data_IF_090133472362
#
_entry.id   IF_090133472362
#
_cell.length_a   1.000
_cell.length_b   1.000
_cell.length_c   1.000
_cell.angle_alpha   90.00
_cell.angle_beta   90.00
_cell.angle_gamma   90.00
#
_symmetry.space_group_name_H-M   'P 1'
#
loop_
_entity.id
_entity.type
_entity.pdbx_description
1 polymer ?
#
# COMPACT_ATOMS: atom_id res chain seq x y z
N UNK A 1 17.37 -34.91 23.60
CA UNK A 1 16.41 -35.16 25.43
C UNK A 1 15.65 -36.15 24.72
N UNK A 2 15.90 -37.21 25.50
CA UNK A 2 14.83 -38.48 25.72
C UNK A 2 14.10 -39.13 26.79
N UNK A 3 13.01 -38.80 26.88
CA UNK A 3 12.20 -39.89 27.83
C UNK A 3 12.55 -40.95 28.34
N UNK A 4 12.78 -41.25 29.78
CA UNK A 4 13.46 -42.26 30.17
C UNK A 4 14.82 -42.36 30.46
N UNK A 5 15.53 -41.24 29.59
CA UNK A 5 17.26 -41.48 29.52
C UNK A 5 17.85 -40.29 30.40
N UNK A 6 17.08 -39.18 29.88
CA UNK A 6 18.12 -38.00 30.57
C UNK A 6 17.00 -36.84 30.89
N UNK A 7 15.56 -37.31 30.50
CA UNK A 7 14.47 -36.33 31.30
C UNK A 7 13.71 -36.47 32.03
N UNK A 8 13.72 -35.80 32.78
CA UNK A 8 13.51 -36.02 34.95
C UNK A 8 11.67 -36.38 34.70
N UNK A 9 11.28 -36.74 35.58
CA UNK A 9 9.50 -36.41 35.95
C UNK A 9 9.31 -34.96 36.12
N UNK A 10 8.44 -34.49 35.46
CA UNK A 10 7.46 -33.17 35.72
C UNK A 10 7.84 -32.21 34.82
N UNK A 11 7.81 -32.62 33.34
CA UNK A 11 8.04 -31.72 32.49
C UNK A 11 6.38 -30.82 32.26
N UNK A 12 6.53 -29.61 32.40
CA UNK A 12 5.43 -28.71 32.02
C UNK A 12 5.17 -28.07 30.84
N UNK A 13 4.43 -27.26 30.61
CA UNK A 13 3.86 -26.53 29.31
C UNK A 13 3.84 -25.36 29.79
N UNK A 14 4.92 -24.61 29.76
CA UNK A 14 4.47 -22.89 30.50
C UNK A 14 3.85 -22.67 29.43
N UNK A 15 3.11 -21.43 29.63
CA UNK A 15 1.95 -21.03 28.69
C UNK A 15 2.14 -19.68 29.02
N UNK A 16 2.86 -19.24 28.20
CA UNK A 16 3.92 -17.88 28.51
C UNK A 16 3.03 -16.98 27.34
N UNK A 17 2.16 -16.32 28.10
CA UNK A 17 1.34 -15.75 26.94
C UNK A 17 1.26 -13.90 26.58
N UNK A 18 2.94 -13.66 27.57
CA UNK A 18 3.50 -12.57 27.30
C UNK A 18 3.50 -11.94 26.00
N UNK A 19 3.97 -12.75 24.90
CA UNK A 19 4.52 -12.59 23.48
C UNK A 19 3.26 -12.96 22.50
N UNK A 20 2.26 -13.22 22.91
CA UNK A 20 0.72 -13.66 22.33
C UNK A 20 0.30 -11.99 21.74
N UNK A 21 0.49 -11.73 20.50
CA UNK A 21 -0.68 -11.22 19.94
C UNK A 21 -1.72 -12.16 18.98
N UNK A 22 -2.92 -10.66 19.02
CA UNK A 22 -3.83 -11.18 18.38
C UNK A 22 -4.79 -10.59 17.17
N UNK A 23 -3.39 -9.25 17.25
CA UNK A 23 -3.63 -8.40 16.17
C UNK A 23 -1.84 -8.35 15.39
N UNK A 24 -1.69 -8.11 14.23
CA UNK A 24 -0.81 -7.48 13.13
C UNK A 24 -0.96 -6.48 12.26
N UNK A 25 -0.38 -5.11 12.16
CA UNK A 25 -0.57 -4.11 11.12
C UNK A 25 0.57 -4.34 10.55
N UNK A 26 0.78 -4.30 9.19
CA UNK A 26 2.06 -3.91 8.48
C UNK A 26 1.90 -2.73 7.92
N UNK A 27 2.67 -1.47 7.94
CA UNK A 27 2.45 -0.53 7.33
C UNK A 27 3.92 0.04 6.22
N UNK A 28 3.48 -0.29 4.72
CA UNK A 28 4.14 -0.38 3.61
C UNK A 28 4.90 1.40 3.40
N UNK A 29 5.43 1.09 2.36
CA UNK A 29 5.77 2.51 1.62
C UNK A 29 4.55 2.64 0.90
N UNK A 30 4.90 4.14 0.71
CA UNK A 30 4.25 4.85 -0.93
C UNK A 30 3.97 4.25 -1.93
N UNK A 31 2.93 4.38 -2.63
CA UNK A 31 2.39 3.95 -3.81
C UNK A 31 1.90 4.98 -4.93
N UNK A 32 2.59 5.01 -5.91
CA UNK A 32 1.55 5.69 -7.30
C UNK A 32 1.07 4.85 -8.11
N UNK A 33 -0.30 5.13 -8.27
CA UNK A 33 -0.80 4.56 -9.46
C UNK A 33 -1.37 2.82 -9.79
N UNK A 34 -2.28 2.00 -9.79
CA UNK A 34 -2.60 0.92 -9.43
C UNK A 34 -1.32 0.10 -10.63
N UNK A 35 -0.34 0.75 -11.27
CA UNK A 35 0.52 -0.08 -11.92
C UNK A 35 1.97 -0.12 -11.32
N UNK A 36 2.26 1.13 -9.92
CA UNK A 36 3.12 1.56 -9.77
C UNK A 36 4.22 2.87 -10.29
N UNK A 37 3.61 2.98 -11.03
CA UNK A 37 4.13 3.93 -12.22
C UNK A 37 3.53 5.47 -11.56
N UNK A 38 4.27 6.67 -11.28
CA UNK A 38 4.04 7.59 -10.72
C UNK A 38 3.60 8.69 -12.27
N UNK A 39 3.48 8.57 -13.59
CA UNK A 39 3.91 8.92 -14.86
C UNK A 39 3.08 8.47 -16.00
N UNK A 40 2.27 6.99 -15.73
CA UNK A 40 1.70 6.38 -16.92
C UNK A 40 0.86 7.06 -17.22
N UNK A 41 0.91 8.82 -17.23
CA UNK A 41 -0.58 9.25 -17.94
C UNK A 41 -0.34 10.11 -18.85
N UNK A 42 1.02 10.81 -18.55
CA UNK A 42 1.47 12.04 -18.77
C UNK A 42 3.33 12.28 -20.33
N UNK A 43 3.25 11.03 -20.60
CA UNK A 43 4.63 10.81 -20.59
C UNK A 43 4.43 10.55 -22.47
N UNK A 44 5.49 9.72 -23.07
CA UNK A 44 5.79 9.76 -24.19
C UNK A 44 4.61 8.69 -24.98
N UNK A 45 4.03 9.12 -25.78
CA UNK A 45 2.66 8.18 -26.61
C UNK A 45 1.28 8.42 -25.93
N UNK A 46 1.28 9.00 -24.73
CA UNK A 46 0.08 9.58 -24.20
C UNK A 46 -0.92 10.68 -24.73
N UNK A 47 -0.90 11.63 -25.01
CA UNK A 47 -1.36 12.50 -26.31
C UNK A 47 -2.16 12.00 -26.40
N UNK A 48 -2.08 11.02 -27.16
CA UNK A 48 -2.82 10.51 -27.74
C UNK A 48 -4.45 9.75 -27.55
N UNK A 49 -4.52 8.99 -26.03
CA UNK A 49 -4.86 8.78 -25.17
C UNK A 49 -6.03 10.10 -24.44
N UNK A 50 -5.58 11.48 -24.96
CA UNK A 50 -5.92 12.40 -24.27
C UNK A 50 -7.16 13.04 -25.19
N UNK A 51 -8.34 13.46 -24.80
CA UNK A 51 -9.30 14.37 -25.32
C UNK A 51 -9.16 15.61 -25.32
N UNK A 52 -9.99 17.17 -25.68
CA UNK A 52 -10.25 17.92 -25.62
C UNK A 52 -11.19 18.46 -27.05
N UNK A 53 -11.73 19.59 -26.85
CA UNK A 53 -12.68 20.31 -27.86
C UNK A 53 -11.86 20.58 -29.15
N UNK A 54 -12.69 19.73 -30.06
CA UNK A 54 -12.02 19.38 -31.66
C UNK A 54 -11.43 21.07 -32.28
N UNK A 55 -11.20 21.82 -31.53
CA UNK A 55 -10.83 23.48 -32.20
C UNK A 55 -9.25 23.45 -31.19
N UNK A 56 -9.11 23.03 -30.28
CA UNK A 56 -7.78 22.50 -29.49
C UNK A 56 -7.13 21.82 -30.10
N UNK A 57 -5.77 21.71 -29.62
CA UNK A 57 -4.54 20.71 -30.00
C UNK A 57 -4.05 19.83 -28.60
N UNK A 58 -3.59 18.79 -28.84
CA UNK A 58 -2.85 17.85 -27.74
C UNK A 58 -1.52 17.63 -28.29
N UNK A 59 -0.61 17.97 -27.58
CA UNK A 59 0.91 17.31 -27.81
C UNK A 59 1.43 17.13 -26.77
N UNK A 60 2.75 16.72 -27.17
CA UNK A 60 4.07 16.05 -25.81
C UNK A 60 5.08 17.55 -25.85
N UNK A 61 5.15 17.63 -25.10
CA UNK A 61 6.42 18.53 -24.82
C UNK A 61 7.54 18.40 -24.26
N UNK A 62 8.95 17.74 -24.38
CA UNK A 62 9.77 17.48 -23.97
C UNK A 62 10.78 18.13 -23.11
N UNK A 63 10.40 19.73 -24.06
CA UNK A 63 11.14 20.88 -22.91
C UNK A 63 10.47 21.00 -21.60
N UNK A 64 9.23 21.06 -21.49
CA UNK A 64 8.66 21.03 -20.34
C UNK A 64 8.00 20.04 -19.57
N UNK A 65 9.08 19.16 -18.59
CA UNK A 65 8.44 17.92 -17.93
C UNK A 65 9.09 18.50 -16.40
N UNK A 66 8.22 17.41 -15.41
CA UNK A 66 8.35 17.08 -13.70
C UNK A 66 8.81 16.08 -13.72
N UNK A 67 8.14 14.65 -14.81
CA UNK A 67 8.69 13.57 -14.39
C UNK A 67 8.83 12.57 -16.22
N UNK A 68 9.50 11.59 -16.61
CA UNK A 68 9.60 11.12 -17.55
C UNK A 68 10.17 11.88 -18.87
N UNK A 69 9.70 11.18 -20.00
CA UNK A 69 10.41 12.59 -21.31
C UNK A 69 9.86 13.62 -21.68
N UNK A 70 8.54 13.37 -20.88
CA UNK A 70 7.39 14.68 -21.82
C UNK A 70 6.73 14.99 -20.64
N UNK A 71 5.53 16.49 -20.70
CA UNK A 71 4.47 16.42 -20.38
C UNK A 71 3.36 16.48 -21.69
N UNK A 72 2.04 16.29 -21.12
CA UNK A 72 0.96 16.58 -21.96
C UNK A 72 0.55 18.02 -22.37
N UNK A 73 0.62 18.89 -23.59
CA UNK A 73 0.12 20.30 -23.63
C UNK A 73 -1.06 20.78 -24.30
N UNK A 74 -2.20 21.02 -23.26
CA UNK A 74 -3.20 21.43 -24.54
C UNK A 74 -2.90 22.89 -24.79
N UNK A 75 -3.42 23.38 -26.00
CA UNK A 75 -3.25 24.86 -26.77
C UNK A 75 -4.88 24.65 -27.63
N UNK A 76 -4.90 25.91 -26.76
CA UNK A 76 -7.00 26.09 -27.26
C UNK A 76 -6.66 27.54 -27.91
N UNK A 77 -6.85 27.52 -29.40
CA UNK A 77 -7.64 28.91 -30.04
C UNK A 77 -8.70 29.71 -28.91
N UNK A 78 -8.45 31.16 -29.59
CA UNK A 78 -10.07 31.57 -29.48
C UNK A 78 -10.39 31.46 -29.97
N UNK A 79 -12.00 30.64 -29.89
CA UNK A 79 -13.03 30.01 -30.47
C UNK A 79 -14.48 30.49 -29.90
N UNK A 80 -15.21 30.81 -30.87
CA UNK A 80 -16.49 31.47 -30.66
C UNK A 80 -17.66 30.31 -30.25
N UNK A 81 -17.99 30.27 -29.28
CA UNK A 81 -18.61 29.48 -28.23
C UNK A 81 -17.71 28.47 -27.36
N UNK A 82 -16.47 28.56 -26.97
CA UNK A 82 -15.68 27.40 -26.36
C UNK A 82 -15.84 28.24 -24.85
N UNK A 83 -16.71 27.33 -23.91
CA UNK A 83 -16.83 28.32 -22.99
C UNK A 83 -15.54 27.25 -21.88
N UNK A 84 -15.00 26.01 -22.03
CA UNK A 84 -14.16 25.87 -21.12
C UNK A 84 -12.75 24.64 -22.16
N UNK A 85 -12.08 25.24 -21.48
CA UNK A 85 -10.90 24.18 -21.62
C UNK A 85 -11.01 22.68 -21.27
N UNK A 86 -10.50 21.82 -21.42
CA UNK A 86 -10.27 20.67 -20.91
C UNK A 86 -9.05 19.09 -21.53
N UNK A 87 -8.54 18.73 -20.70
CA UNK A 87 -8.12 17.25 -21.05
C UNK A 87 -8.93 16.39 -20.18
N UNK A 88 -9.24 15.27 -21.21
CA UNK A 88 -9.91 13.84 -20.74
C UNK A 88 -9.57 12.66 -21.00
N UNK A 89 -9.25 12.13 -19.97
CA UNK A 89 -8.21 10.65 -20.02
C UNK A 89 -9.19 9.87 -19.87
N UNK A 90 -9.18 8.58 -20.88
CA UNK A 90 -10.08 7.56 -20.83
C UNK A 90 -8.87 6.15 -20.02
N UNK A 91 -9.60 5.70 -19.08
CA UNK A 91 -8.84 4.37 -18.54
C UNK A 91 -9.08 3.46 -19.25
N UNK A 92 -10.16 3.28 -19.67
CA UNK A 92 -10.84 2.25 -20.61
C UNK A 92 -11.96 1.44 -20.08
N UNK A 93 -13.09 0.37 -20.73
CA UNK A 93 -14.34 0.76 -20.39
C UNK A 93 -14.42 -0.21 -18.70
N UNK A 94 -13.50 -0.81 -18.90
CA UNK A 94 -13.57 -1.17 -17.54
C UNK A 94 -12.93 -0.84 -16.59
N UNK A 95 -12.63 0.49 -16.09
CA UNK A 95 -11.93 1.84 -15.65
C UNK A 95 -10.77 0.95 -14.33
N UNK A 96 -10.29 2.03 -13.64
CA UNK A 96 -9.44 1.54 -12.90
C UNK A 96 -9.82 1.49 -11.30
N UNK A 97 -9.12 0.83 -10.46
CA UNK A 97 -9.88 0.66 -8.87
C UNK A 97 -8.58 1.72 -8.35
N UNK A 98 -9.36 2.93 -7.77
CA UNK A 98 -8.39 3.72 -7.38
C UNK A 98 -9.03 4.19 -5.40
N UNK A 99 -9.44 3.09 -5.58
CA UNK A 99 -9.75 3.07 -3.96
C UNK A 99 -9.18 3.05 -2.82
N UNK A 100 -7.89 2.65 -3.50
CA UNK A 100 -6.74 2.14 -2.30
C UNK A 100 -5.91 3.69 -2.35
N UNK A 101 -6.60 4.54 -3.18
CA UNK A 101 -5.45 5.91 -2.49
C UNK A 101 -5.95 7.13 -1.83
N UNK A 102 -5.46 7.71 -1.53
CA UNK A 102 -5.94 9.00 -0.92
C UNK A 102 -5.84 10.72 -1.53
N UNK A 103 -4.96 10.50 -2.75
CA UNK A 103 -4.52 11.76 -2.92
C UNK A 103 -4.73 11.55 -4.87
N UNK A 104 -4.97 12.81 -5.49
CA UNK A 104 -4.85 12.81 -6.80
C UNK A 104 -3.39 14.17 -7.07
N UNK A 105 -2.45 13.31 -7.95
CA UNK A 105 -1.60 14.48 -7.71
C UNK A 105 -0.99 14.67 -9.29
N UNK A 106 -0.82 16.15 -9.48
CA UNK A 106 -0.13 16.29 -11.24
C UNK A 106 0.63 17.44 -11.03
N UNK A 107 1.43 17.89 -11.58
CA UNK A 107 2.04 18.93 -12.16
C UNK A 107 0.95 19.58 -13.12
N UNK A 108 0.88 21.15 -13.10
CA UNK A 108 0.53 22.33 -14.22
C UNK A 108 1.42 23.49 -14.18
N UNK A 109 1.29 24.13 -15.23
CA UNK A 109 1.36 25.14 -15.86
C UNK A 109 0.30 26.05 -16.72
N UNK A 110 0.94 27.11 -17.34
CA UNK A 110 -0.02 27.82 -18.16
C UNK A 110 1.90 28.52 -18.81
N UNK A 111 1.44 29.44 -20.05
CA UNK A 111 2.41 30.32 -20.59
C UNK A 111 2.64 31.46 -20.26
N UNK A 112 3.37 32.23 -20.24
CA UNK A 112 3.41 34.13 -19.70
C UNK A 112 2.07 34.66 -20.14
N UNK A 113 0.97 34.17 -20.80
CA UNK A 113 -0.08 34.61 -20.98
C UNK A 113 -1.23 34.27 -20.12
N UNK A 114 -0.95 33.44 -19.50
CA UNK A 114 -1.83 32.91 -18.49
C UNK A 114 -3.16 32.15 -19.53
N UNK A 115 -4.07 31.96 -18.71
CA UNK A 115 -5.22 31.67 -19.47
C UNK A 115 -6.08 32.72 -19.43
N UNK A 116 -6.78 32.91 -20.55
CA UNK A 116 -7.71 34.05 -20.98
C UNK A 116 -9.25 34.02 -21.33
N UNK A 117 -9.81 34.52 -20.97
CA UNK A 117 -11.10 34.71 -21.31
C UNK A 117 -12.08 36.32 -22.02
N UNK A 118 -12.71 36.02 -22.25
CA UNK A 118 -13.97 37.05 -22.81
C UNK A 118 -14.32 38.03 -22.07
N UNK A 119 -13.92 39.40 -22.06
CA UNK A 119 -14.30 40.34 -21.50
C UNK A 119 -13.74 40.51 -20.35
N UNK A 120 -13.11 39.47 -19.55
CA UNK A 120 -12.07 39.13 -18.60
C UNK A 120 -13.14 38.53 -17.40
N UNK A 121 -14.03 37.37 -17.61
CA UNK A 121 -15.26 36.95 -17.50
C UNK A 121 -14.23 36.02 -16.11
N UNK A 122 -14.72 35.84 -15.19
CA UNK A 122 -14.17 35.28 -13.85
C UNK A 122 -14.30 33.17 -14.65
N UNK A 123 -13.35 32.98 -14.03
CA UNK A 123 -13.39 31.18 -14.26
C UNK A 123 -12.91 30.40 -13.14
N UNK A 124 -12.86 28.89 -13.25
CA UNK A 124 -12.26 28.12 -12.32
C UNK A 124 -11.54 27.47 -12.70
N UNK A 125 -10.93 26.50 -12.07
CA UNK A 125 -10.18 25.13 -12.55
C UNK A 125 -10.58 24.19 -11.42
N UNK A 126 -11.36 22.60 -12.30
CA UNK A 126 -11.64 21.33 -11.75
C UNK A 126 -11.31 20.32 -11.89
N UNK A 127 -11.11 19.38 -11.50
CA UNK A 127 -10.88 17.95 -11.79
C UNK A 127 -12.26 16.88 -11.83
N UNK A 128 -12.70 16.48 -12.54
CA UNK A 128 -13.71 15.58 -12.49
C UNK A 128 -13.55 14.63 -12.72
N UNK A 129 -14.21 13.17 -12.18
CA UNK A 129 -13.79 11.98 -12.17
C UNK A 129 -15.36 11.37 -12.58
N UNK A 130 -14.92 10.45 -13.63
CA UNK A 130 -16.24 10.02 -14.00
C UNK A 130 -16.13 8.35 -13.76
N UNK A 131 -16.83 7.25 -12.88
CA UNK A 131 -17.17 6.21 -13.06
C UNK A 131 -17.25 5.26 -14.31
N UNK A 132 -17.25 4.14 -14.54
CA UNK A 132 -17.96 3.04 -15.42
C UNK A 132 -19.36 3.37 -15.58
N UNK A 133 -20.15 3.80 -14.67
CA UNK A 133 -21.51 3.98 -14.40
C UNK A 133 -22.20 5.34 -14.79
N UNK A 134 -21.22 6.10 -15.36
CA UNK A 134 -21.23 7.60 -15.91
C UNK A 134 -21.44 8.49 -14.40
N UNK A 135 -21.59 8.03 -13.65
CA UNK A 135 -21.67 8.82 -12.18
C UNK A 135 -20.39 10.03 -11.91
N UNK A 136 -20.77 11.15 -11.56
CA UNK A 136 -19.67 11.92 -11.31
C UNK A 136 -19.18 12.55 -9.87
N UNK A 137 -17.49 12.85 -9.42
CA UNK A 137 -17.72 13.44 -8.35
C UNK A 137 -16.01 14.66 -8.88
N UNK A 138 -16.38 15.67 -8.57
CA UNK A 138 -15.18 17.09 -8.74
C UNK A 138 -14.77 17.43 -7.65
N UNK A 139 -13.82 18.23 -7.82
CA UNK A 139 -12.87 19.04 -7.17
C UNK A 139 -12.42 20.65 -7.64
N UNK A 140 -13.04 21.67 -7.16
CA UNK A 140 -12.06 22.69 -7.72
C UNK A 140 -10.89 23.11 -6.84
N UNK A 141 -10.02 23.31 -7.90
CA UNK A 141 -8.55 23.21 -6.91
C UNK A 141 -7.62 24.93 -7.43
N UNK A 142 -8.69 25.47 -8.84
CA UNK A 142 -8.37 26.75 -8.67
C UNK A 142 -9.57 27.58 -8.81
N UNK A 143 -9.84 28.58 -7.93
CA UNK A 143 -10.92 29.71 -8.04
C UNK A 143 -10.29 31.00 -8.18
N UNK A 144 -11.74 31.80 -8.34
CA UNK A 144 -11.21 33.33 -8.36
C UNK A 144 -10.43 33.36 -9.72
N UNK A 145 -10.10 33.07 -10.74
CA UNK A 145 -9.15 33.60 -11.61
C UNK A 145 -7.98 33.57 -10.60
N UNK A 146 -7.46 32.47 -10.13
CA UNK A 146 -6.00 32.38 -10.00
C UNK A 146 -5.41 31.53 -11.11
N UNK A 147 -4.77 32.16 -12.19
CA UNK A 147 -3.71 31.83 -12.52
C UNK A 147 -2.82 30.05 -12.44
N UNK A 148 -2.81 29.55 -13.30
CA UNK A 148 -1.55 28.25 -12.83
C UNK A 148 -0.73 29.19 -12.84
N UNK A 149 0.55 28.51 -12.23
CA UNK A 149 1.99 28.80 -12.61
C UNK A 149 2.57 28.68 -13.87
N UNK A 150 3.41 29.89 -14.16
CA UNK A 150 4.19 29.90 -15.07
C UNK A 150 5.52 28.46 -15.02
N UNK A 151 5.85 27.80 -13.75
CA UNK A 151 6.33 26.66 -14.28
C UNK A 151 5.42 25.52 -13.49
N UNK A 152 6.11 24.22 -13.99
CA UNK A 152 5.36 23.30 -13.30
C UNK A 152 5.20 22.86 -12.24
N UNK A 153 4.23 22.95 -11.05
CA UNK A 153 4.30 22.99 -9.93
C UNK A 153 3.25 21.93 -9.65
N UNK A 154 3.41 21.21 -8.70
CA UNK A 154 2.77 20.35 -8.22
C UNK A 154 1.21 20.59 -7.49
N UNK A 155 -0.18 19.81 -7.91
CA UNK A 155 -1.21 20.42 -7.28
C UNK A 155 -1.23 19.01 -6.34
N UNK A 156 -1.76 18.89 -5.02
CA UNK A 156 -2.41 17.38 -4.19
C UNK A 156 -3.66 17.97 -4.23
N UNK A 157 -4.39 16.73 -4.34
CA UNK A 157 -6.10 17.22 -4.01
C UNK A 157 -6.13 15.87 -2.69
N UNK A 158 -7.16 16.07 -1.85
CA UNK A 158 -8.06 14.85 -1.01
C UNK A 158 -8.50 14.61 -1.99
N UNK A 159 -8.75 13.07 -2.11
CA UNK A 159 -9.95 12.26 -2.74
C UNK A 159 -11.35 12.54 -1.94
N UNK A 160 -10.99 12.47 -0.75
CA UNK A 160 -12.21 12.94 0.44
C UNK A 160 -13.01 13.88 0.00
N UNK A 161 -11.93 14.67 -0.52
CA UNK A 161 -12.97 16.49 -0.32
C UNK A 161 -13.36 16.74 -2.14
N UNK A 162 -13.55 15.38 -2.81
CA UNK A 162 -14.10 15.56 -3.86
C UNK A 162 -15.82 15.24 -3.39
N UNK A 163 -16.62 15.87 -4.09
CA UNK A 163 -18.06 15.91 -4.43
C UNK A 163 -19.19 15.95 -5.12
N UNK A 164 -19.84 15.01 -5.12
CA UNK A 164 -20.98 15.07 -6.73
C UNK A 164 -21.74 13.84 -5.81
N UNK A 165 -21.86 12.83 -7.26
CA UNK A 165 -22.38 11.99 -7.13
C UNK A 165 -22.63 10.78 -5.79
N UNK A 166 -23.34 10.49 -4.69
CA UNK A 166 -22.70 9.59 -3.63
C UNK A 166 -22.73 8.40 -3.43
N UNK A 167 -23.49 7.97 -4.85
CA UNK A 167 -22.92 6.39 -5.05
C UNK A 167 -21.74 6.48 -6.03
N UNK A 168 -21.00 7.30 -6.73
CA UNK A 168 -19.81 7.03 -7.55
C UNK A 168 -18.53 5.47 -7.00
N UNK A 169 -18.28 5.08 -7.57
CA UNK A 169 -17.73 3.77 -7.77
C UNK A 169 -16.40 4.00 -7.80
N UNK A 170 -15.49 4.24 -6.95
CA UNK A 170 -14.38 4.39 -6.62
C UNK A 170 -13.19 3.42 -7.17
N UNK A 171 -13.79 1.82 -7.17
CA UNK A 171 -13.27 1.17 -7.68
C UNK A 171 -13.25 0.58 -9.10
N UNK A 172 -13.83 1.61 -9.91
CA UNK A 172 -14.31 1.41 -11.10
C UNK A 172 -13.81 2.84 -12.28
N UNK A 173 -13.00 3.75 -11.72
CA UNK A 173 -12.72 5.10 -12.10
C UNK A 173 -12.74 4.70 -13.79
N UNK A 174 -13.64 5.82 -14.61
CA UNK A 174 -13.31 5.47 -16.17
C UNK A 174 -12.71 6.57 -16.57
N UNK A 175 -12.77 7.57 -16.28
CA UNK A 175 -12.52 9.38 -17.26
C UNK A 175 -11.84 9.77 -16.18
N UNK A 176 -10.71 10.50 -16.11
CA UNK A 176 -10.29 11.59 -15.37
C UNK A 176 -10.41 12.91 -16.61
N UNK A 177 -11.24 13.95 -15.96
CA UNK A 177 -10.96 15.19 -16.71
C UNK A 177 -10.39 16.49 -16.05
N UNK A 178 -9.51 17.35 -16.53
CA UNK A 178 -8.98 18.13 -15.99
C UNK A 178 -9.67 19.77 -16.64
N UNK A 179 -10.32 20.58 -16.34
CA UNK A 179 -10.96 21.43 -16.86
C UNK A 179 -11.01 22.95 -16.37
N UNK A 180 -10.76 23.58 -17.20
CA UNK A 180 -11.22 25.43 -17.04
C UNK A 180 -12.07 26.04 -17.19
N UNK A 181 -12.65 26.84 -16.84
CA UNK A 181 -14.28 26.39 -17.67
C UNK A 181 -14.55 28.20 -16.76
N UNK A 182 -15.44 28.85 -17.86
CA UNK A 182 -16.07 30.02 -17.21
C UNK A 182 -16.86 30.06 -16.61
N UNK A 183 -17.49 30.86 -15.15
CA UNK A 183 -18.05 30.63 -14.22
C UNK A 183 -19.49 31.10 -14.93
N UNK A 184 -19.76 31.63 -15.69
CA UNK A 184 -20.94 32.91 -16.67
C UNK A 184 -21.55 31.72 -17.74
N UNK A 185 -20.98 30.55 -17.91
CA UNK A 185 -20.93 29.38 -18.77
C UNK A 185 -21.23 30.23 -20.10
N UNK A 186 -20.46 31.04 -20.60
CA UNK A 186 -20.83 31.85 -21.76
C UNK A 186 -19.83 32.75 -22.42
N UNK A 187 -19.43 32.82 -21.70
CA UNK A 187 -17.87 34.05 -22.28
C UNK A 187 -16.92 32.66 -22.83
N UNK A 188 -15.98 32.96 -23.80
CA UNK A 188 -14.92 32.20 -24.61
C UNK A 188 -13.59 32.48 -23.27
N UNK A 189 -12.95 31.12 -23.38
CA UNK A 189 -11.92 30.67 -22.34
C UNK A 189 -10.92 30.21 -23.75
N UNK A 190 -9.76 30.47 -23.22
CA UNK A 190 -8.47 30.25 -24.07
C UNK A 190 -7.23 29.92 -23.54
N UNK A 191 -5.96 29.52 -23.78
CA UNK A 191 -4.41 29.65 -23.46
C UNK A 191 -4.01 28.34 -23.92
N UNK A 192 -2.78 28.41 -23.23
CA UNK A 192 -1.65 27.54 -23.27
C UNK A 192 -2.16 26.56 -21.94
N UNK A 193 -2.01 25.51 -21.96
CA UNK A 193 -2.19 24.47 -20.61
C UNK A 193 -1.27 23.26 -20.76
N UNK A 194 -0.08 22.87 -19.57
CA UNK A 194 0.62 21.81 -19.69
C UNK A 194 -0.02 20.77 -18.26
N UNK A 195 -0.05 19.91 -18.12
CA UNK A 195 -0.03 18.53 -17.49
C UNK A 195 1.14 17.56 -17.48
N UNK A 196 1.44 17.15 -16.06
CA UNK A 196 2.61 16.25 -16.27
C UNK A 196 2.69 15.63 -14.63
N UNK A 197 2.54 14.00 -15.12
CA UNK A 197 2.93 13.48 -13.47
C UNK A 197 1.77 12.73 -13.23
N UNK A 198 0.32 12.92 -13.82
CA UNK A 198 -0.49 12.72 -12.96
C UNK A 198 -0.77 11.33 -12.56
N UNK A 199 -1.15 10.99 -11.17
CA UNK A 199 -1.43 9.95 -10.49
C UNK A 199 -2.41 10.14 -9.35
N UNK A 200 -2.48 8.82 -9.38
CA UNK A 200 -3.10 8.94 -7.84
C UNK A 200 -2.43 8.43 -7.02
N UNK A 201 -2.31 8.62 -5.60
CA UNK A 201 -0.83 8.26 -4.79
C UNK A 201 -1.62 8.08 -3.47
N UNK A 202 -1.20 7.47 -2.74
CA UNK A 202 -1.13 7.09 -1.10
C UNK A 202 -0.08 7.10 -0.65
N UNK A 203 0.13 7.74 0.84
CA UNK A 203 2.03 7.75 0.99
C UNK A 203 2.12 6.76 2.09
N UNK A 204 1.09 6.02 2.66
CA UNK A 204 1.34 4.37 2.92
C UNK A 204 -0.14 3.12 2.40
N UNK A 205 0.80 2.36 2.31
CA UNK A 205 0.26 1.01 1.86
C UNK A 205 -0.36 0.56 3.64
N UNK A 206 -1.74 0.33 3.99
CA UNK A 206 -1.85 -0.78 5.34
C UNK A 206 -2.61 -2.13 5.27
N UNK A 207 -2.24 -3.06 5.75
CA UNK A 207 -2.80 -4.35 5.82
C UNK A 207 -3.03 -4.80 7.30
N UNK A 208 -3.96 -5.26 8.02
CA UNK A 208 -4.54 -5.78 9.35
C UNK A 208 -4.83 -7.11 9.35
N UNK A 209 -4.18 -8.33 9.64
CA UNK A 209 -4.81 -8.82 10.41
C UNK A 209 -5.14 -9.66 11.49
N UNK A 210 -6.24 -10.09 12.18
CA UNK A 210 -6.48 -9.96 13.13
C UNK A 210 -7.08 -11.84 13.19
N UNK A 211 -6.29 -12.15 14.86
CA UNK A 211 -7.19 -13.39 15.52
C UNK A 211 -8.85 -13.14 15.84
N UNK A 212 -9.51 -13.25 15.47
CA UNK A 212 -10.63 -12.99 15.79
C UNK A 212 -11.45 -14.23 17.07
N UNK A 213 -10.46 -15.67 16.59
CA UNK A 213 -10.14 -16.48 17.53
C UNK A 213 -9.86 -16.56 18.92
N UNK A 214 -8.88 -15.62 19.38
CA UNK A 214 -8.21 -15.46 20.23
C UNK A 214 -8.46 -15.30 21.94
N UNK A 215 -8.06 -16.51 22.71
CA UNK A 215 -8.96 -16.14 23.98
C UNK A 215 -8.00 -14.52 24.83
N UNK A 216 -7.59 -13.75 24.01
CA UNK A 216 -6.81 -12.71 24.61
C UNK A 216 -8.27 -11.53 25.30
N UNK A 217 -8.15 -11.08 26.12
CA UNK A 217 -9.31 -10.19 26.65
C UNK A 217 -9.57 -9.22 25.91
N UNK A 218 -7.94 -8.69 25.92
CA UNK A 218 -7.93 -7.16 24.73
C UNK A 218 -6.61 -7.24 23.53
N UNK A 219 -7.04 -6.41 22.84
CA UNK A 219 -6.27 -6.28 21.76
C UNK A 219 -4.31 -6.22 22.12
N UNK A 220 -3.99 -7.02 21.38
CA UNK A 220 -2.39 -6.82 21.82
C UNK A 220 -2.02 -6.84 20.33
N UNK A 221 -1.33 -5.57 19.59
CA UNK A 221 -0.98 -5.35 18.67
C UNK A 221 0.49 -5.33 18.22
N UNK A 222 0.96 -6.14 17.34
CA UNK A 222 2.44 -5.84 16.39
C UNK A 222 2.09 -5.21 15.53
N UNK A 223 3.28 -4.40 15.50
CA UNK A 223 3.50 -3.14 13.98
C UNK A 223 4.46 -3.60 13.56
N UNK A 224 4.51 -3.96 12.14
CA UNK A 224 5.67 -3.34 11.32
C UNK A 224 5.84 -2.40 10.32
N UNK A 225 6.73 -1.74 10.45
CA UNK A 225 7.15 -0.66 9.47
C UNK A 225 8.29 -1.07 8.54
N UNK A 226 7.70 -1.10 7.10
CA UNK A 226 8.92 -1.51 6.15
C UNK A 226 8.53 -0.60 4.67
N UNK A 227 9.02 0.75 4.51
CA UNK A 227 8.72 1.63 3.45
C UNK A 227 9.06 0.86 1.77
N UNK A 228 9.58 -0.36 1.73
CA UNK A 228 10.28 -1.42 0.94
C UNK A 228 8.73 -2.31 0.51
N UNK A 229 7.74 -2.16 1.12
CA UNK A 229 6.62 -2.79 0.91
C UNK A 229 5.18 -1.62 0.24
N UNK A 230 5.48 -1.66 -1.14
CA UNK A 230 4.24 -0.96 -1.36
C UNK A 230 3.21 -1.44 -2.19
N UNK A 231 3.28 -2.83 -1.91
CA UNK A 231 2.15 -3.99 -2.71
C UNK A 231 1.09 -4.47 -1.94
N UNK A 232 -0.14 -3.88 -1.78
CA UNK A 232 -1.22 -3.81 -0.90
C UNK A 232 -1.16 -5.05 -0.78
N UNK A 233 -1.45 -6.06 -1.83
CA UNK A 233 -1.48 -7.76 -1.54
C UNK A 233 -0.43 -8.40 -0.86
N UNK A 234 0.48 -7.59 -1.44
CA UNK A 234 2.17 -8.38 -0.78
C UNK A 234 2.00 -7.96 1.44
N UNK A 235 1.36 -6.90 1.26
CA UNK A 235 1.36 -6.13 2.60
C UNK A 235 0.32 -6.92 3.62
N UNK A 236 -0.68 -7.22 2.77
CA UNK A 236 -1.48 -8.09 3.17
C UNK A 236 -1.20 -9.73 3.49
N UNK A 237 -0.36 -10.35 2.71
CA UNK A 237 0.17 -11.73 3.06
C UNK A 237 1.45 -11.66 4.37
N UNK A 238 1.89 -10.46 4.43
CA UNK A 238 3.16 -10.00 5.05
C UNK A 238 2.29 -9.86 6.51
N UNK A 239 1.37 -9.08 6.53
CA UNK A 239 0.28 -9.48 8.34
C UNK A 239 0.14 -10.82 8.29
N UNK A 240 -0.38 -11.60 7.06
CA UNK A 240 -1.23 -12.53 7.46
C UNK A 240 -0.32 -13.83 8.21
N UNK A 241 0.91 -13.87 7.40
CA UNK A 241 2.01 -14.77 8.00
C UNK A 241 2.77 -14.68 9.09
N UNK A 242 3.11 -13.23 9.39
CA UNK A 242 3.36 -12.77 10.51
C UNK A 242 1.88 -13.05 11.93
N UNK A 243 0.79 -13.04 11.58
CA UNK A 243 -0.18 -12.83 12.77
C UNK A 243 0.14 -14.69 13.01
N UNK A 244 0.41 -15.69 11.59
CA UNK A 244 0.53 -16.88 12.01
C UNK A 244 1.51 -17.57 12.68
N UNK A 245 2.51 -16.80 12.95
CA UNK A 245 3.59 -16.71 13.73
C UNK A 245 3.69 -16.15 14.83
N UNK A 246 3.09 -15.12 14.87
CA UNK A 246 2.72 -14.25 16.54
C UNK A 246 1.52 -14.85 17.07
N UNK A 247 0.50 -15.38 16.37
CA UNK A 247 -0.47 -15.58 17.27
C UNK A 247 -0.64 -17.05 18.27
N UNK A 248 -0.02 -17.67 17.75
CA UNK A 248 0.81 -19.42 18.20
C UNK A 248 1.13 -18.61 19.59
N UNK A 249 0.78 -19.60 20.85
CA UNK A 249 1.77 -19.64 21.86
C UNK A 249 2.87 -20.12 21.60
N UNK A 250 3.86 -19.50 21.91
CA UNK A 250 5.30 -20.13 21.80
C UNK A 250 5.07 -21.52 23.03
N UNK A 251 5.00 -22.57 22.58
CA UNK A 251 4.95 -23.42 23.63
C UNK A 251 6.39 -23.81 24.53
N UNK A 252 6.38 -23.04 25.31
CA UNK A 252 7.87 -23.21 26.18
C UNK A 252 7.33 -24.51 26.76
N UNK A 253 8.46 -25.15 26.96
CA UNK A 253 8.55 -26.88 27.76
C UNK A 253 9.88 -26.67 28.57
N UNK A 254 9.41 -26.84 30.32
CA UNK A 254 10.35 -26.83 31.14
C UNK A 254 10.67 -28.21 31.10
N UNK A 255 11.62 -28.76 30.70
CA UNK A 255 12.29 -29.81 30.87
C UNK A 255 13.05 -29.92 31.90
N UNK A 256 13.12 -31.16 32.89
CA UNK A 256 14.21 -31.09 34.12
C UNK A 256 14.79 -32.24 33.66
N UNK A 257 16.07 -32.26 33.75
CA UNK A 257 17.26 -33.05 33.00
C UNK A 257 18.32 -32.83 34.16
N UNK A 258 18.91 -34.96 33.99
CA UNK A 258 19.86 -34.98 34.90
C UNK A 258 21.00 -35.02 34.30
N UNK A 259 21.80 -33.96 34.83
CA UNK A 259 23.32 -34.32 34.48
C UNK A 259 23.74 -34.25 33.35
N UNK A 260 23.24 -32.40 33.01
CA UNK A 260 23.73 -32.39 31.54
C UNK A 260 23.84 -30.42 31.73
N UNK A 261 25.40 -30.54 32.28
CA UNK A 261 25.61 -29.04 32.10
C UNK A 261 26.15 -28.68 30.88
N UNK A 262 26.40 -29.34 29.65
CA UNK A 262 25.98 -28.92 28.56
C UNK A 262 25.28 -28.06 27.95
N UNK A 263 23.91 -28.23 28.21
CA UNK A 263 22.53 -27.28 28.40
C UNK A 263 22.53 -26.07 28.34
N UNK A 264 22.80 -25.13 27.58
CA UNK A 264 23.16 -23.69 27.44
C UNK A 264 21.86 -23.11 26.73
N UNK A 265 21.28 -21.87 27.41
CA UNK A 265 20.44 -21.10 26.22
C UNK A 265 20.99 -20.79 24.91
N UNK A 266 20.43 -20.74 24.07
CA UNK A 266 20.87 -20.65 22.49
C UNK A 266 21.31 -22.18 21.51
N UNK A 267 21.61 -23.65 22.57
CA UNK A 267 21.41 -24.16 22.06
C UNK A 267 20.54 -25.20 21.44
N UNK A 268 20.81 -25.59 20.01
CA UNK A 268 19.81 -26.46 19.41
C UNK A 268 19.55 -27.97 19.91
N UNK A 269 18.72 -28.22 20.01
CA UNK A 269 18.57 -30.05 20.76
C UNK A 269 16.89 -30.49 19.77
N UNK A 270 17.47 -31.74 19.67
CA UNK A 270 16.58 -32.75 19.06
C UNK A 270 15.90 -33.40 20.62
N UNK A 271 14.61 -33.48 20.70
CA UNK A 271 13.72 -33.45 21.79
C UNK A 271 12.80 -34.27 21.16
N UNK A 272 12.55 -36.00 21.85
CA UNK A 272 11.91 -36.78 21.81
C UNK A 272 11.07 -36.95 23.16
N UNK A 273 9.81 -36.39 23.64
CA UNK A 273 9.27 -37.04 24.82
C UNK A 273 7.64 -37.22 24.30
N UNK A 274 7.81 -38.37 24.02
CA UNK A 274 6.27 -38.70 23.43
C UNK A 274 5.43 -38.64 24.30
N UNK A 275 5.21 -38.94 25.57
CA UNK A 275 4.31 -38.28 26.89
C UNK A 275 3.65 -37.02 26.40
N UNK A 276 4.33 -36.41 26.37
CA UNK A 276 4.16 -34.92 25.92
C UNK A 276 3.59 -33.88 24.87
N UNK A 277 4.22 -35.13 23.85
CA UNK A 277 3.79 -34.67 22.00
C UNK A 277 4.73 -33.68 21.60
N UNK A 278 6.19 -33.92 22.55
CA UNK A 278 6.95 -33.21 21.88
C UNK A 278 7.84 -34.35 21.38
N UNK A 279 7.86 -33.67 20.09
CA UNK A 279 9.17 -34.79 18.69
C UNK A 279 9.38 -32.99 17.67
N UNK A 280 10.55 -33.28 17.49
CA UNK A 280 11.64 -32.51 16.73
C UNK A 280 12.75 -31.65 17.23
N UNK A 281 12.87 -30.59 16.74
CA UNK A 281 13.94 -29.64 17.15
C UNK A 281 13.71 -28.66 17.76
N UNK A 282 14.24 -28.20 19.06
CA UNK A 282 13.81 -27.43 19.45
C UNK A 282 15.21 -26.48 19.62
N UNK A 283 15.03 -25.40 20.53
CA UNK A 283 16.20 -24.45 20.79
C UNK A 283 16.10 -24.40 22.60
N UNK A 284 16.62 -24.32 23.38
CA UNK A 284 17.24 -23.93 24.91
C UNK A 284 16.98 -22.37 25.03
N UNK A 285 15.90 -21.92 25.45
CA UNK A 285 15.39 -20.40 25.87
C UNK A 285 16.51 -20.10 26.83
N UNK A 286 16.00 -21.04 27.87
CA UNK A 286 16.99 -20.72 29.37
C UNK A 286 17.21 -22.13 29.84
N UNK A 287 18.41 -21.82 30.95
CA UNK A 287 18.87 -23.32 31.37
C UNK A 287 19.36 -22.82 32.81
N UNK A 288 18.53 -23.37 34.05
CA UNK A 288 18.71 -23.23 35.36
C UNK A 288 19.50 -24.53 36.16
N UNK A 289 20.69 -24.18 36.66
CA UNK A 289 21.40 -25.43 36.67
C UNK A 289 21.23 -25.37 38.36
N UNK A 290 20.75 -26.50 39.05
CA UNK A 290 20.97 -26.38 40.53
C UNK A 290 21.61 -27.99 41.23
N UNK A 291 22.22 -27.91 41.97
CA UNK A 291 22.67 -29.18 42.70
C UNK A 291 21.64 -29.45 43.42
N UNK A 292 21.48 -30.66 43.41
CA UNK A 292 20.19 -31.52 44.47
C UNK A 292 21.14 -32.44 45.05
N UNK A 293 20.51 -33.19 46.72
CA UNK A 293 20.89 -34.16 47.15
C UNK A 293 21.58 -35.31 45.93
N UNK A 294 20.48 -35.29 44.90
CA UNK A 294 20.86 -36.15 44.12
C UNK A 294 21.87 -36.36 43.17
N UNK A 295 22.01 -34.89 42.68
CA UNK A 295 23.37 -34.41 41.67
C UNK A 295 22.76 -33.00 41.09
N UNK A 296 23.46 -33.14 39.96
CA UNK A 296 23.63 -32.18 39.52
C UNK A 296 21.84 -31.93 38.57
N UNK A 297 20.59 -31.30 38.38
CA UNK A 297 19.77 -31.16 37.97
C UNK A 297 19.83 -29.90 36.70
N UNK A 298 19.50 -29.53 35.53
CA UNK A 298 19.07 -28.67 34.71
C UNK A 298 18.01 -28.59 34.40
N UNK A 299 17.18 -27.53 34.86
CA UNK A 299 15.86 -27.54 34.41
C UNK A 299 15.90 -26.45 33.12
N UNK A 300 15.48 -27.03 31.86
CA UNK A 300 15.48 -26.31 30.63
C UNK A 300 14.20 -25.60 29.92
N UNK A 301 14.26 -24.22 29.72
CA UNK A 301 12.96 -24.18 28.62
C UNK A 301 13.12 -24.25 27.14
N UNK A 302 12.16 -25.19 26.80
CA UNK A 302 12.48 -25.71 25.71
C UNK A 302 11.03 -24.47 24.17
N UNK A 303 12.22 -23.94 23.52
CA UNK A 303 11.43 -23.34 22.61
C UNK A 303 11.43 -23.45 20.78
N UNK A 304 9.99 -23.87 20.32
CA UNK A 304 10.43 -24.25 18.90
C UNK A 304 10.80 -22.67 18.38
N UNK A 305 12.05 -23.64 16.87
CA UNK A 305 12.22 -22.24 16.28
C UNK A 305 11.05 -21.47 15.80
N UNK A 306 11.38 -20.19 16.06
CA UNK A 306 10.30 -18.84 15.87
C UNK A 306 10.87 -18.92 14.58
N UNK A 307 9.61 -19.05 13.50
CA UNK A 307 10.54 -18.25 12.24
C UNK A 307 10.76 -16.67 12.39
N UNK A 308 12.20 -16.76 11.80
CA UNK A 308 12.39 -15.34 12.15
C UNK A 308 12.09 -14.46 10.89
N UNK A 309 11.85 -13.33 11.05
CA UNK A 309 11.20 -12.41 10.13
C UNK A 309 11.78 -12.94 8.41
N UNK A 310 12.84 -12.88 8.22
CA UNK A 310 13.66 -13.24 7.07
C UNK A 310 12.75 -14.94 6.93
N UNK A 311 12.38 -15.58 7.35
CA UNK A 311 11.93 -16.89 7.10
C UNK A 311 10.65 -16.78 6.52
N UNK A 312 10.04 -15.64 7.62
CA UNK A 312 8.31 -15.67 7.50
C UNK A 312 8.10 -14.85 5.93
N UNK A 313 9.01 -14.15 5.51
CA UNK A 313 9.33 -12.50 3.97
C UNK A 313 9.49 -14.27 2.92
N UNK A 314 10.46 -15.16 3.06
CA UNK A 314 11.00 -15.98 2.29
C UNK A 314 9.29 -16.94 1.91
N UNK A 315 8.70 -17.24 2.84
CA UNK A 315 7.89 -18.29 2.99
C UNK A 315 6.85 -17.43 2.03
N UNK A 316 6.71 -16.07 2.14
CA UNK A 316 5.15 -15.64 1.73
C UNK A 316 5.67 -14.84 -0.09
N UNK A 317 7.22 -15.06 0.14
CA UNK A 317 8.04 -14.98 -1.24
C UNK A 317 7.21 -15.89 -2.39
N UNK A 318 8.07 -17.06 -1.64
CA UNK A 318 7.98 -18.57 -2.58
C UNK A 318 6.24 -18.55 -2.29
N UNK A 319 5.41 -18.29 -1.52
CA UNK A 319 3.94 -18.36 -1.89
C UNK A 319 3.49 -17.84 -3.40
N UNK A 320 4.13 -16.71 -3.01
CA UNK A 320 4.04 -15.63 -4.39
C UNK A 320 4.26 -16.09 -5.92
N UNK A 321 5.12 -16.58 -5.54
CA UNK A 321 6.09 -17.48 -6.79
C UNK A 321 5.60 -18.36 -7.81
N UNK A 322 4.92 -19.41 -6.38
CA UNK A 322 3.71 -20.45 -6.95
C UNK A 322 2.74 -20.19 -7.27
N UNK A 323 2.41 -19.05 -6.93
CA UNK A 323 0.73 -18.42 -7.64
C UNK A 323 1.09 -18.16 -8.84
N UNK A 324 1.74 -17.49 -8.98
CA UNK A 324 2.16 -16.75 -10.58
C UNK A 324 2.82 -17.86 -11.34
N UNK A 325 3.61 -18.80 -10.89
CA UNK A 325 3.68 -20.28 -11.76
C UNK A 325 2.65 -20.98 -12.06
N UNK A 326 1.30 -21.11 -10.95
CA UNK A 326 0.10 -21.61 -11.14
C UNK A 326 -0.98 -20.97 -12.18
N UNK A 327 -0.99 -19.76 -12.12
CA UNK A 327 -1.57 -18.82 -12.85
C UNK A 327 -1.27 -18.86 -14.03
N UNK A 328 0.66 -18.77 -14.74
CA UNK A 328 0.40 -19.09 -16.17
C UNK A 328 0.22 -20.54 -16.64
N UNK A 329 -0.59 -21.19 -16.17
CA UNK A 329 -1.50 -22.19 -17.05
C UNK A 329 -2.39 -22.14 -16.78
N UNK A 330 -3.38 -21.21 -18.17
CA UNK A 330 -4.36 -20.80 -18.87
C UNK A 330 -4.64 -19.49 -19.28
#
# INVERSE_FOLDING_TARGET
LQEGVNVLRGVKRESDTVQLYNKVVVIGGARSNPSGDPDEWTDQGDASSWTTDPSANISEDQSERAAGTCSIHLSQPEEPGVVAMYLKYDFGVSGIDVAPFSHLRFHHKTDQNGILTENYADWTAEVILEDTSGRTVSKTYLTNNVQPPQTLTEVTLNLQEFTGDPDFDWTAVRYITLKLKTDDGTSKIWGQYWIDKLHFHTPNVKAEATDTTSNLKHTREYVLRDEKLTDPDFVQEVAEALLKTLKNTTNHYRVPVSGAPELQAGVKVNVEIPTHNLSGTYYIAEAEHRLTSNGLVSEITLEKPALTLEEILAESIMRRISLIERGGVE
#
